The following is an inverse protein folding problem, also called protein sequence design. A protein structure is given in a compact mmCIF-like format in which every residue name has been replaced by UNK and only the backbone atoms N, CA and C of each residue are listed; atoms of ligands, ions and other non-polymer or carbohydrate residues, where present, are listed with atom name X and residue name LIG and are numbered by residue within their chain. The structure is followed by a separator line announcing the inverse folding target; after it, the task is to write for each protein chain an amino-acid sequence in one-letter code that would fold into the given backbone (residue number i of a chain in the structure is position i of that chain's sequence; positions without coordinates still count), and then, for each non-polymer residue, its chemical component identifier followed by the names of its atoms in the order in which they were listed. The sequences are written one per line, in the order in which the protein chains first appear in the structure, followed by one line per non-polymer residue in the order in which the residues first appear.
data_IF_509024221368
#
_entry.id   IF_509024221368
#
_cell.length_a   1.000
_cell.length_b   1.000
_cell.length_c   1.000
_cell.angle_alpha   90.00
_cell.angle_beta   90.00
_cell.angle_gamma   90.00
#
_symmetry.space_group_name_H-M   'P 1'
#
loop_
_entity.id
_entity.type
_entity.pdbx_description
1 polymer ?
#
# COMPACT_ATOMS: atom_id res chain seq x y z
N UNK A 1 -0.14 13.32 11.09
CA UNK A 1 -1.32 14.03 11.56
C UNK A 1 -1.14 12.98 12.59
N UNK A 2 -1.38 11.74 12.84
CA UNK A 2 -0.97 11.09 13.92
C UNK A 2 -0.47 11.29 15.07
N UNK A 3 0.58 11.39 14.66
CA UNK A 3 2.38 11.56 15.62
C UNK A 3 1.48 12.11 16.39
N UNK A 4 1.81 13.87 15.80
CA UNK A 4 1.13 14.66 16.61
C UNK A 4 0.42 14.66 17.76
N UNK A 5 -0.89 13.89 17.24
CA UNK A 5 -2.18 12.83 18.38
C UNK A 5 -1.09 12.17 19.23
N UNK A 6 0.05 11.44 18.90
CA UNK A 6 0.69 10.59 19.76
C UNK A 6 1.43 11.42 20.98
N UNK A 7 1.92 12.86 20.90
CA UNK A 7 2.77 13.02 21.22
C UNK A 7 3.91 13.28 20.69
N UNK A 8 4.62 12.66 19.47
CA UNK A 8 5.34 12.34 18.96
C UNK A 8 5.72 13.19 17.69
N UNK A 9 7.26 13.67 17.43
CA UNK A 9 6.90 14.76 16.10
C UNK A 9 7.00 14.15 14.64
N UNK A 10 6.43 14.49 13.95
CA UNK A 10 6.09 15.00 12.40
C UNK A 10 7.21 14.15 11.96
N UNK A 11 6.51 13.04 10.96
CA UNK A 11 7.91 12.05 10.24
C UNK A 11 8.70 13.16 9.33
N UNK A 12 9.59 12.34 9.62
CA UNK A 12 10.48 12.96 8.57
C UNK A 12 10.57 11.47 7.15
N UNK A 13 10.22 11.99 6.34
CA UNK A 13 10.41 10.75 5.00
C UNK A 13 11.96 10.02 5.40
N UNK A 14 11.91 9.43 5.10
CA UNK A 14 13.18 8.53 5.27
C UNK A 14 13.23 6.92 4.24
N UNK A 15 14.38 6.79 3.48
CA UNK A 15 14.75 5.64 3.00
C UNK A 15 13.51 5.08 1.57
N UNK A 16 12.67 3.98 1.86
CA UNK A 16 11.71 3.09 0.67
C UNK A 16 10.60 4.31 0.56
N UNK A 17 10.08 4.27 1.55
CA UNK A 17 9.27 5.18 1.78
C UNK A 17 9.34 6.84 1.56
N UNK A 18 10.34 7.38 1.17
CA UNK A 18 10.98 8.68 0.63
C UNK A 18 10.74 8.75 -0.61
N UNK A 19 11.83 7.88 -1.22
CA UNK A 19 11.75 7.49 -2.43
C UNK A 19 10.38 7.26 -2.92
N UNK A 20 9.66 6.33 -2.60
CA UNK A 20 7.94 5.81 -3.23
C UNK A 20 7.66 7.23 -3.33
N UNK A 21 7.65 8.44 -2.62
CA UNK A 21 6.52 9.63 -2.22
C UNK A 21 7.41 10.34 -3.48
N UNK A 22 8.59 10.80 -3.23
CA UNK A 22 9.46 11.48 -4.34
C UNK A 22 9.13 10.92 -5.91
N UNK A 23 8.80 10.14 -6.06
CA UNK A 23 8.88 9.46 -7.29
C UNK A 23 7.45 10.01 -8.22
N UNK A 24 6.85 9.51 -6.68
CA UNK A 24 5.13 10.14 -7.24
C UNK A 24 4.97 11.79 -7.49
N UNK A 25 5.71 12.04 -6.79
CA UNK A 25 5.73 14.07 -6.80
C UNK A 25 6.53 13.97 -8.10
N UNK A 26 7.36 13.59 -8.25
CA UNK A 26 8.02 13.91 -9.90
C UNK A 26 6.81 13.61 -10.87
N UNK A 27 6.37 12.19 -10.96
CA UNK A 27 5.30 12.04 -11.84
C UNK A 27 4.32 13.16 -12.46
N UNK A 28 3.55 13.37 -11.02
CA UNK A 28 2.63 14.78 -11.02
C UNK A 28 2.80 15.48 -11.01
N UNK A 29 4.00 16.45 -10.45
CA UNK A 29 4.66 17.48 -11.14
C UNK A 29 4.86 17.26 -12.64
N UNK A 30 5.08 16.19 -13.53
CA UNK A 30 5.42 16.00 -14.79
C UNK A 30 4.14 16.16 -16.04
N UNK A 31 3.12 15.41 -14.88
CA UNK A 31 1.86 15.37 -15.62
C UNK A 31 0.64 16.54 -15.70
N UNK A 32 1.19 17.45 -14.56
CA UNK A 32 0.48 18.93 -14.35
C UNK A 32 1.75 19.74 -15.49
N UNK A 33 3.11 19.69 -15.36
CA UNK A 33 3.85 20.26 -17.01
C UNK A 33 3.23 20.07 -17.97
N UNK A 34 2.77 18.52 -18.68
CA UNK A 34 2.17 18.49 -20.08
C UNK A 34 0.63 18.96 -19.98
N UNK A 35 0.32 19.35 -19.17
CA UNK A 35 -1.33 19.63 -19.19
C UNK A 35 -1.29 21.05 -19.39
N UNK A 36 -0.27 22.10 -18.90
CA UNK A 36 0.12 23.06 -19.19
C UNK A 36 0.69 23.77 -20.50
N UNK A 37 1.73 22.78 -21.20
CA UNK A 37 2.32 22.89 -22.17
C UNK A 37 1.60 22.45 -23.73
N UNK A 38 0.72 21.80 -23.17
CA UNK A 38 -0.94 21.27 -24.04
C UNK A 38 -1.90 21.05 -23.55
N UNK A 39 -2.90 21.26 -24.28
CA UNK A 39 -4.11 20.83 -24.19
C UNK A 39 -4.63 19.21 -23.53
N UNK A 40 -4.86 19.28 -22.34
CA UNK A 40 -5.01 17.97 -22.54
C UNK A 40 -6.73 17.53 -22.24
N UNK A 41 -7.42 17.80 -23.29
CA UNK A 41 -8.35 17.29 -24.03
C UNK A 41 -9.45 16.44 -24.01
N UNK A 42 -8.75 15.23 -23.65
CA UNK A 42 -8.96 13.83 -23.11
C UNK A 42 -9.15 13.73 -21.56
N UNK A 43 -8.96 15.26 -20.64
CA UNK A 43 -8.55 15.09 -19.02
C UNK A 43 -7.83 13.64 -18.47
N UNK A 44 -7.04 12.88 -19.96
CA UNK A 44 -6.26 11.56 -18.89
C UNK A 44 -5.32 12.34 -18.43
N UNK A 45 -4.75 13.33 -18.08
CA UNK A 45 -3.53 13.91 -17.21
C UNK A 45 -3.60 14.08 -16.45
N UNK A 46 -5.20 15.19 -16.03
CA UNK A 46 -5.70 15.74 -14.58
C UNK A 46 -5.69 14.79 -13.89
N UNK A 47 -6.74 13.17 -14.62
CA UNK A 47 -6.97 12.07 -13.89
C UNK A 47 -5.89 11.66 -13.17
N UNK A 48 -4.68 11.31 -14.12
CA UNK A 48 -3.96 10.60 -13.51
C UNK A 48 -2.77 11.57 -12.27
N UNK A 49 -2.98 12.45 -12.78
CA UNK A 49 -2.01 13.71 -11.19
C UNK A 49 -2.89 13.71 -10.13
N UNK A 50 -4.25 13.52 -10.62
CA UNK A 50 -5.21 13.32 -9.11
C UNK A 50 -5.07 12.11 -8.05
N UNK A 51 -4.98 10.93 -8.75
CA UNK A 51 -4.94 10.06 -8.39
C UNK A 51 -3.61 9.64 -8.28
N UNK A 52 -2.51 9.95 -8.72
CA UNK A 52 -1.11 9.66 -8.29
C UNK A 52 -1.03 11.00 -7.19
N UNK A 53 -1.27 11.77 -6.67
CA UNK A 53 -1.73 12.53 -5.45
C UNK A 53 -2.29 12.15 -3.92
N UNK A 54 -3.35 11.22 -4.75
CA UNK A 54 -4.65 10.36 -3.75
C UNK A 54 -3.50 9.38 -3.23
N UNK A 55 -2.66 8.75 -4.08
CA UNK A 55 -1.99 7.48 -3.83
C UNK A 55 -0.81 8.07 -2.65
N UNK A 56 -0.51 9.31 -2.89
CA UNK A 56 0.78 10.12 -1.90
C UNK A 56 -0.01 9.91 -0.90
N UNK A 57 -1.23 10.51 -0.66
CA UNK A 57 -2.03 10.78 0.69
C UNK A 57 -2.34 9.20 1.31
N UNK A 58 -2.88 8.52 0.47
CA UNK A 58 -3.27 7.21 0.98
C UNK A 58 -2.13 6.24 1.66
N UNK A 59 -0.46 6.32 1.16
CA UNK A 59 1.02 5.92 1.48
C UNK A 59 1.00 6.52 2.91
N UNK A 60 0.93 8.17 3.20
CA UNK A 60 0.92 8.32 4.42
C UNK A 60 -0.36 8.30 5.18
N UNK A 61 -1.31 7.79 5.04
CA UNK A 61 -1.97 7.27 6.04
C UNK A 61 -2.14 5.51 6.34
N UNK A 62 -1.67 4.85 5.51
CA UNK A 62 -1.45 3.72 6.20
C UNK A 62 0.03 3.34 6.93
N UNK A 63 1.06 4.57 6.32
CA UNK A 63 2.22 4.63 7.34
C UNK A 63 1.95 4.88 8.83
N UNK A 64 1.22 5.62 8.84
CA UNK A 64 0.91 6.70 10.29
C UNK A 64 -0.53 5.69 10.60
N UNK A 65 -1.01 4.66 9.69
CA UNK A 65 -2.25 3.42 10.85
C UNK A 65 -1.08 2.31 11.21
N UNK A 66 0.05 2.29 10.53
CA UNK A 66 1.42 1.08 11.46
C UNK A 66 1.70 1.92 12.61
N UNK A 67 2.34 3.22 12.11
CA UNK A 67 2.44 4.08 13.78
C UNK A 67 1.96 3.82 14.48
N UNK A 68 0.73 4.13 14.53
CA UNK A 68 -0.36 4.11 15.84
C UNK A 68 -0.34 2.92 16.64
N UNK A 69 -0.77 1.64 15.38
CA UNK A 69 -0.44 0.56 16.07
C UNK A 69 1.11 -0.05 16.29
N UNK A 70 2.19 0.22 16.15
CA UNK A 70 3.29 0.17 17.03
C UNK A 70 3.33 1.14 17.63
N UNK A 71 2.67 2.10 18.26
CA UNK A 71 3.06 2.71 19.20
C UNK A 71 2.23 2.20 20.81
N UNK A 72 1.01 1.35 20.16
CA UNK A 72 0.06 1.25 21.41
C UNK A 72 0.28 -0.08 21.46
N UNK A 73 0.92 -0.70 20.90
CA UNK A 73 1.53 -2.13 20.74
C UNK A 73 2.39 -2.07 22.04
N UNK A 74 3.35 -1.25 22.11
CA UNK A 74 4.56 -1.12 23.52
C UNK A 74 3.76 -1.00 24.32
N UNK A 75 2.71 -0.29 25.03
CA UNK A 75 2.34 -0.35 26.10
C UNK A 75 1.09 -1.41 26.91
N UNK A 76 1.06 -2.86 25.53
CA UNK A 76 0.30 -3.96 25.94
C UNK A 76 1.51 -4.98 26.36
N UNK A 77 1.70 -5.24 27.47
CA UNK A 77 2.79 -6.17 28.10
C UNK A 77 2.03 -7.51 28.52
N UNK A 78 0.86 -7.77 29.08
CA UNK A 78 0.11 -8.73 29.69
C UNK A 78 -0.41 -9.80 28.55
N UNK A 79 0.23 -11.28 28.60
CA UNK A 79 0.15 -12.17 27.85
C UNK A 79 -1.40 -13.08 27.56
N UNK A 80 -2.39 -12.31 28.51
CA UNK A 80 -3.27 -12.31 28.68
C UNK A 80 -4.63 -11.27 28.54
N UNK A 81 -5.78 -11.45 28.22
CA UNK A 81 -6.51 -10.20 27.94
C UNK A 81 -6.66 -9.95 29.56
N UNK A 82 -7.46 -11.13 30.55
CA UNK A 82 -7.77 -11.23 32.04
C UNK A 82 -6.82 -10.42 32.91
N UNK A 83 -5.21 -10.80 32.31
CA UNK A 83 -4.30 -9.98 33.36
C UNK A 83 -4.06 -8.57 32.85
N UNK A 84 -4.73 -7.74 31.74
CA UNK A 84 -4.53 -6.85 31.47
C UNK A 84 -5.59 -5.50 32.91
N UNK A 85 -4.39 -4.71 32.65
CA UNK A 85 -5.55 -3.21 33.72
C UNK A 85 -6.33 -2.77 32.60
N UNK A 86 -7.94 -1.87 33.15
CA UNK A 86 -8.54 -0.87 32.51
C UNK A 86 -7.36 -0.36 31.50
N UNK A 87 -6.21 0.50 31.76
CA UNK A 87 -5.33 1.26 30.87
C UNK A 87 -5.18 0.49 29.63
N UNK A 88 -4.34 -0.78 29.95
CA UNK A 88 -4.11 -1.39 28.91
C UNK A 88 -4.93 -2.23 28.37
N UNK A 89 -6.09 -2.52 28.82
CA UNK A 89 -7.32 -2.80 27.25
C UNK A 89 -7.11 -1.49 26.67
N UNK A 90 -7.33 -0.74 26.74
CA UNK A 90 -7.57 0.95 26.38
C UNK A 90 -6.65 1.00 25.37
N UNK A 91 -5.43 0.34 25.47
CA UNK A 91 -4.20 0.93 24.55
C UNK A 91 -4.51 -0.82 23.56
N UNK A 92 -4.55 -1.96 24.04
CA UNK A 92 -4.46 -2.87 23.05
C UNK A 92 -6.23 -2.66 22.39
N UNK A 93 -7.10 -2.27 22.73
CA UNK A 93 -8.35 -1.86 21.58
C UNK A 93 -7.61 -0.68 20.37
N UNK A 94 -6.87 0.23 21.43
CA UNK A 94 -6.89 1.28 19.97
C UNK A 94 -5.21 0.83 19.46
N UNK A 95 -4.25 -0.54 19.86
CA UNK A 95 -3.54 -1.31 18.90
C UNK A 95 -4.34 -2.02 17.66
N UNK A 96 -5.58 -2.96 17.79
CA UNK A 96 -6.04 -3.34 17.41
C UNK A 96 -6.84 -2.63 16.28
N UNK A 97 -7.61 -1.71 16.62
CA UNK A 97 -8.34 -0.53 15.77
C UNK A 97 -6.90 -0.16 14.48
N UNK A 98 -5.83 0.50 14.84
CA UNK A 98 -4.52 1.27 13.90
C UNK A 98 -3.85 -0.77 13.14
N UNK A 99 -4.16 -1.46 13.50
CA UNK A 99 -3.80 -2.63 13.27
C UNK A 99 -4.61 -3.30 11.84
N UNK A 100 -6.33 -3.24 12.52
CA UNK A 100 -6.92 -3.39 11.04
C UNK A 100 -6.90 -2.49 10.22
N UNK A 101 -6.71 -1.37 10.51
CA UNK A 101 -6.87 0.00 9.14
C UNK A 101 -5.58 0.21 8.27
N UNK A 102 -4.44 -0.76 9.25
CA UNK A 102 -3.29 -1.21 8.51
C UNK A 102 -3.68 -1.98 7.43
N UNK A 103 -3.89 -2.99 7.39
CA UNK A 103 -3.58 -3.91 6.79
C UNK A 103 -4.99 -3.77 5.68
N UNK A 104 -6.63 -3.05 5.68
CA UNK A 104 -7.11 -2.64 4.63
C UNK A 104 -6.36 -2.13 3.99
N UNK A 105 -5.71 -0.80 4.08
CA UNK A 105 -5.04 0.14 3.90
C UNK A 105 -4.04 -0.54 2.65
N UNK A 106 -3.38 -1.62 3.49
CA UNK A 106 -2.68 -1.89 2.25
C UNK A 106 -2.98 -2.48 1.10
N UNK A 107 -3.90 -3.37 1.05
CA UNK A 107 -4.67 -3.70 -0.27
C UNK A 107 -5.12 -2.60 -0.69
N UNK A 108 -5.90 -2.19 -0.14
CA UNK A 108 -6.66 -0.81 -0.80
C UNK A 108 -5.60 0.57 -1.55
N UNK A 109 -4.75 -0.04 -0.96
CA UNK A 109 -3.66 0.73 -1.81
C UNK A 109 -2.80 0.13 -2.94
N UNK A 110 -2.79 -0.89 -2.99
CA UNK A 110 -2.47 -1.91 -3.97
C UNK A 110 -3.12 -1.83 -5.07
N UNK A 111 -4.19 -1.62 -4.61
CA UNK A 111 -5.87 -1.76 -5.38
C UNK A 111 -5.75 -0.56 -6.31
N UNK A 112 -5.48 0.71 -5.76
CA UNK A 112 -5.07 1.96 -6.36
C UNK A 112 -3.82 2.08 -7.22
N UNK A 113 -3.02 1.25 -7.19
CA UNK A 113 -1.70 1.23 -7.91
C UNK A 113 -2.13 0.86 -8.93
N UNK A 114 -2.80 -0.45 -8.87
CA UNK A 114 -3.16 -1.39 -10.11
C UNK A 114 -4.07 -0.43 -10.68
N UNK A 115 -5.10 0.48 -10.51
CA UNK A 115 -6.23 1.25 -11.20
C UNK A 115 -4.84 2.12 -12.14
N UNK A 116 -3.59 3.03 -11.37
CA UNK A 116 -3.13 3.96 -12.17
C UNK A 116 -2.08 2.92 -13.04
N UNK A 117 -2.14 1.98 -12.43
CA UNK A 117 -0.74 1.27 -13.61
C UNK A 117 -1.48 0.53 -14.83
N UNK A 118 -2.67 0.39 -15.00
CA UNK A 118 -3.49 -0.30 -15.79
C UNK A 118 -3.93 1.39 -16.70
N UNK A 119 -3.96 2.50 -16.37
CA UNK A 119 -4.19 3.48 -16.91
C UNK A 119 -3.26 4.89 -17.87
N UNK A 120 -1.81 4.45 -16.96
CA UNK A 120 -0.75 4.77 -17.26
C UNK A 120 -0.02 3.86 -18.53
N UNK A 121 -0.53 2.61 -18.22
CA UNK A 121 0.05 1.54 -19.16
C UNK A 121 -0.89 1.03 -20.63
N UNK A 122 -2.08 1.21 -20.77
CA UNK A 122 -3.04 1.06 -21.47
C UNK A 122 -3.29 -0.42 -21.42
N UNK A 123 -3.27 -1.02 -20.40
CA UNK A 123 -3.23 -2.36 -19.76
C UNK A 123 -4.40 -3.37 -20.17
N UNK A 124 -5.80 -2.54 -20.49
CA UNK A 124 -6.88 -2.62 -20.64
C UNK A 124 -7.52 -3.57 -19.29
N UNK A 125 -6.99 -4.04 -18.24
CA UNK A 125 -7.31 -4.66 -17.39
C UNK A 125 -8.90 -4.74 -16.85
N UNK A 126 -9.13 -3.64 -17.14
CA UNK A 126 -10.88 -3.50 -16.74
C UNK A 126 -12.14 -3.61 -17.60
N UNK A 127 -11.68 -4.46 -19.16
CA UNK A 127 -12.08 -5.09 -20.54
C UNK A 127 -12.68 -6.65 -19.66
N UNK A 128 -11.50 -7.08 -19.18
CA UNK A 128 -12.04 -8.41 -18.48
C UNK A 128 -12.62 -8.18 -17.53
N UNK A 129 -12.49 -7.90 -16.24
CA UNK A 129 -13.29 -7.12 -15.17
C UNK A 129 -13.27 -6.02 -14.67
N UNK A 130 -14.51 -5.39 -14.73
CA UNK A 130 -14.90 -4.00 -14.24
C UNK A 130 -13.94 -3.75 -12.41
N UNK A 131 -13.90 -4.60 -11.64
CA UNK A 131 -13.24 -4.45 -10.80
C UNK A 131 -12.23 -5.42 -10.51
N UNK A 132 -10.72 -5.03 -10.93
CA UNK A 132 -9.70 -6.07 -10.53
C UNK A 132 -8.62 -5.39 -9.73
N UNK A 133 -8.09 -6.38 -9.26
CA UNK A 133 -6.68 -6.37 -8.00
C UNK A 133 -5.55 -5.94 -8.37
N UNK A 134 -4.77 -5.33 -7.66
CA UNK A 134 -3.11 -5.21 -8.11
C UNK A 134 -3.04 -6.55 -8.71
N UNK A 135 -2.73 -7.47 -8.22
CA UNK A 135 -1.99 -8.67 -8.49
C UNK A 135 -3.04 -9.37 -10.28
N UNK A 136 -4.14 -8.93 -10.50
CA UNK A 136 -5.06 -9.17 -11.72
C UNK A 136 -4.08 -8.06 -12.73
N UNK A 137 -3.45 -7.13 -11.72
CA UNK A 137 -2.88 -6.16 -13.24
C UNK A 137 -1.23 -6.57 -13.25
N UNK A 138 -0.97 -7.02 -12.18
CA UNK A 138 0.21 -7.94 -12.58
C UNK A 138 0.63 -8.69 -13.45
N UNK A 139 -0.68 -9.76 -13.50
CA UNK A 139 -0.71 -10.74 -14.63
C UNK A 139 -1.19 -10.01 -16.01
N UNK A 140 -1.33 -9.11 -15.74
CA UNK A 140 -1.59 -8.76 -17.10
C UNK A 140 -0.67 -8.02 -17.85
N UNK A 141 0.49 -7.23 -17.27
CA UNK A 141 1.59 -6.98 -17.54
C UNK A 141 2.05 -8.46 -18.00
N UNK A 142 2.62 -9.30 -17.09
CA UNK A 142 3.11 -10.53 -17.97
C UNK A 142 2.99 -10.84 -19.17
N UNK A 143 1.06 -11.29 -19.34
CA UNK A 143 0.76 -11.38 -20.66
C UNK A 143 1.32 -10.56 -21.55
N UNK A 144 1.22 -9.20 -21.55
CA UNK A 144 1.19 -8.69 -22.75
C UNK A 144 2.89 -8.26 -23.13
N UNK A 145 3.78 -8.35 -22.15
CA UNK A 145 4.85 -8.34 -22.51
C UNK A 145 5.64 -6.92 -22.89
N UNK A 146 4.86 -5.83 -22.94
CA UNK A 146 5.34 -4.76 -23.47
C UNK A 146 6.04 -4.01 -22.34
N UNK A 147 6.33 -4.02 -21.32
CA UNK A 147 6.68 -3.11 -19.81
C UNK A 147 7.60 -4.45 -19.42
N UNK A 148 8.39 -5.52 -19.70
CA UNK A 148 8.78 -6.40 -19.00
C UNK A 148 9.61 -6.12 -18.35
N UNK A 149 10.38 -5.42 -17.56
CA UNK A 149 11.32 -4.49 -17.22
C UNK A 149 10.45 -4.57 -15.94
N UNK A 150 9.87 -3.77 -15.50
CA UNK A 150 8.73 -3.17 -15.01
C UNK A 150 7.40 -4.33 -14.41
N UNK A 151 7.44 -5.31 -15.33
CA UNK A 151 6.33 -6.62 -15.17
C UNK A 151 7.77 -7.26 -13.75
N UNK A 152 8.75 -7.55 -14.14
CA UNK A 152 9.65 -8.56 -13.31
C UNK A 152 9.65 -7.88 -12.03
N UNK A 153 9.93 -6.88 -11.93
CA UNK A 153 10.35 -5.94 -10.69
C UNK A 153 9.22 -6.33 -9.53
N UNK A 154 8.41 -5.67 -10.66
CA UNK A 154 6.90 -5.93 -9.21
C UNK A 154 6.94 -7.58 -9.07
N UNK A 155 7.02 -8.11 -9.95
CA UNK A 155 6.50 -9.56 -9.89
C UNK A 155 7.41 -10.46 -8.40
N UNK A 156 9.11 -9.68 -8.77
CA UNK A 156 9.73 -10.37 -7.71
C UNK A 156 9.78 -9.37 -6.33
N UNK A 157 9.36 -8.05 -6.36
CA UNK A 157 9.03 -7.90 -5.33
C UNK A 157 7.16 -8.56 -4.73
N UNK A 158 6.49 -8.75 -5.31
CA UNK A 158 5.35 -9.39 -4.86
C UNK A 158 5.68 -10.77 -4.19
N UNK A 159 6.85 -11.48 -5.02
CA UNK A 159 6.85 -12.80 -4.41
C UNK A 159 8.24 -12.93 -3.19
N UNK A 160 8.54 -11.62 -3.00
CA UNK A 160 9.67 -11.64 -1.65
C UNK A 160 8.34 -11.37 -0.79
N UNK A 161 7.20 -10.99 -0.21
CA UNK A 161 6.39 -10.45 0.26
C UNK A 161 4.99 -11.60 1.10
N UNK A 162 5.39 -12.97 0.09
CA UNK A 162 4.22 -13.73 -0.27
C UNK A 162 3.74 -13.61 0.73
N UNK A 163 4.45 -14.54 2.34
CA UNK A 163 3.35 -15.12 3.46
C UNK A 163 3.37 -13.78 4.39
N UNK A 164 3.51 -12.86 4.58
CA UNK A 164 3.24 -11.42 5.19
C UNK A 164 1.73 -11.35 4.61
N UNK A 165 1.89 -10.79 3.14
CA UNK A 165 0.57 -10.63 2.51
C UNK A 165 -0.12 -12.02 2.51
N UNK A 166 -0.29 -12.48 2.58
CA UNK A 166 -1.13 -13.81 2.69
C UNK A 166 -1.46 -13.79 4.29
N UNK A 167 -0.89 -13.62 5.20
CA UNK A 167 -1.15 -13.43 6.92
C UNK A 167 -2.45 -12.08 6.31
N UNK A 168 -1.65 -11.15 6.66
CA UNK A 168 -2.67 -10.01 5.95
C UNK A 168 -4.07 -9.91 5.04
N UNK A 169 -4.06 -10.83 4.20
CA UNK A 169 -5.07 -10.83 3.16
C UNK A 169 -5.95 -11.94 4.24
N UNK A 170 -5.71 -12.68 4.81
CA UNK A 170 -6.77 -13.73 6.27
C UNK A 170 -7.14 -12.88 6.53
N UNK A 171 -6.77 -12.39 7.57
CA UNK A 171 -7.00 -10.86 8.70
C UNK A 171 -8.09 -10.56 7.77
N UNK A 172 -7.70 -9.41 6.67
CA UNK A 172 -8.39 -8.75 6.30
C UNK A 172 -9.95 -9.22 5.54
N UNK A 173 -10.28 -10.89 4.88
CA UNK A 173 -11.19 -11.78 4.98
C UNK A 173 -11.98 -11.77 5.74
N UNK A 174 -11.28 -12.20 6.72
CA UNK A 174 -11.72 -12.69 8.20
C UNK A 174 -12.56 -11.10 8.73
N UNK A 175 -11.84 -10.20 8.72
CA UNK A 175 -12.47 -8.62 8.70
C UNK A 175 -13.97 -8.21 8.36
N UNK A 176 -13.58 -8.88 7.26
CA UNK A 176 -15.05 -8.03 6.34
C UNK A 176 -15.82 -8.94 5.89
N UNK A 177 -15.64 -10.45 6.40
CA UNK A 177 -16.52 -11.38 5.76
C UNK A 177 -16.96 -12.32 7.09
N UNK A 178 -16.54 -12.41 7.93
CA UNK A 178 -16.40 -13.16 9.05
C UNK A 178 -16.54 -12.08 10.15
N UNK A 179 -17.33 -12.43 11.46
CA UNK A 179 -17.24 -11.94 12.65
C UNK A 179 -15.49 -12.07 13.38
N UNK A 180 -15.42 -11.07 13.86
CA UNK A 180 -14.11 -10.21 14.09
C UNK A 180 -12.94 -11.59 14.31
N UNK A 181 -11.88 -11.82 13.57
CA UNK A 181 -11.13 -12.91 13.94
C UNK A 181 -10.43 -13.00 15.16
N UNK A 182 -10.79 -12.22 16.65
CA UNK A 182 -10.54 -11.94 17.81
C UNK A 182 -11.18 -12.59 18.30
N UNK A 183 -12.44 -12.68 18.00
CA UNK A 183 -13.87 -13.07 18.49
C UNK A 183 -13.78 -14.91 17.91
N UNK A 184 -13.57 -15.15 17.22
CA UNK A 184 -13.35 -16.63 16.64
C UNK A 184 -12.25 -17.15 17.50
N UNK A 185 -11.21 -16.60 17.76
CA UNK A 185 -9.75 -17.55 18.28
C UNK A 185 -10.51 -17.06 20.06
N UNK A 186 -11.47 -16.38 20.43
CA UNK A 186 -11.78 -16.56 21.58
C UNK A 186 -13.03 -17.21 21.90
N UNK A 187 -13.83 -17.71 20.47
CA UNK A 187 -14.71 -18.68 21.06
C UNK A 187 -13.94 -19.87 20.91
N UNK A 188 -13.21 -20.42 19.92
CA UNK A 188 -12.13 -21.29 20.31
C UNK A 188 -11.44 -21.92 21.37
N UNK A 189 -10.65 -20.84 21.56
CA UNK A 189 -10.34 -20.98 23.00
C UNK A 189 -11.61 -21.44 23.93
N UNK A 190 -12.31 -21.32 24.01
CA UNK A 190 -13.47 -20.86 25.68
C UNK A 190 -14.01 -22.53 24.76
N UNK A 191 -14.12 -22.98 23.82
CA UNK A 191 -14.60 -24.53 23.79
C UNK A 191 -12.92 -25.53 23.98
N UNK A 192 -12.12 -25.20 23.90
CA UNK A 192 -11.07 -26.05 24.40
C UNK A 192 -10.76 -26.21 26.30
N UNK A 193 -11.20 -24.79 26.62
CA UNK A 193 -11.95 -24.97 28.15
C UNK A 193 -12.06 -23.99 28.79
N UNK A 194 -13.38 -24.06 29.68
CA UNK A 194 -14.77 -23.41 29.84
C UNK A 194 -14.37 -22.64 30.51
N UNK A 195 -13.05 -22.66 31.31
CA UNK A 195 -12.31 -21.74 32.32
C UNK A 195 -10.61 -20.89 32.14
N UNK A 196 -10.48 -21.85 30.86
CA UNK A 196 -8.94 -21.33 30.56
C UNK A 196 -8.79 -19.38 29.73
N UNK A 197 -7.50 -18.90 30.63
CA UNK A 197 -7.91 -17.12 30.80
C UNK A 197 -7.15 -17.27 28.83
N UNK A 198 -8.07 -16.42 28.44
CA UNK A 198 -8.00 -16.13 26.55
C UNK A 198 -6.41 -15.89 26.40
N UNK A 199 -5.54 -16.37 25.45
CA UNK A 199 -4.19 -15.91 25.66
C UNK A 199 -4.37 -14.99 24.17
N UNK A 200 -3.50 -14.15 24.65
CA UNK A 200 -3.19 -12.53 23.29
C UNK A 200 -2.89 -13.62 22.37
N UNK A 201 -3.27 -13.46 21.05
CA UNK A 201 -2.36 -13.89 19.69
C UNK A 201 -0.99 -13.19 19.53
N UNK A 202 -0.15 -13.66 18.76
CA UNK A 202 1.05 -13.13 18.41
C UNK A 202 0.75 -11.72 17.78
N UNK A 203 0.78 -10.88 18.37
CA UNK A 203 0.89 -9.47 18.88
C UNK A 203 2.28 -9.02 17.75
N UNK A 204 2.98 -9.40 17.96
CA UNK A 204 4.01 -8.99 17.51
C UNK A 204 4.70 -9.05 16.11
N UNK A 205 4.63 -10.56 16.42
CA UNK A 205 3.99 -11.23 14.32
C UNK A 205 3.38 -10.75 13.83
N UNK A 206 1.75 -10.21 13.98
CA UNK A 206 1.22 -9.28 13.45
C UNK A 206 1.13 -8.21 12.90
N UNK A 207 2.12 -7.19 14.00
CA UNK A 207 2.96 -5.93 13.35
C UNK A 207 3.91 -5.88 12.78
N UNK A 208 4.78 -7.24 12.41
CA UNK A 208 5.94 -7.39 11.56
C UNK A 208 4.94 -7.78 10.29
N UNK A 209 4.15 -8.54 10.13
CA UNK A 209 3.69 -8.75 9.04
C UNK A 209 3.14 -7.04 8.16
N UNK A 210 2.38 -6.78 8.80
CA UNK A 210 2.01 -5.34 8.90
C UNK A 210 3.27 -4.25 8.23
N UNK A 211 4.56 -4.34 8.86
CA UNK A 211 5.56 -3.79 8.78
C UNK A 211 5.86 -3.90 6.95
N UNK A 212 6.11 -5.72 6.86
CA UNK A 212 6.36 -5.83 5.29
C UNK A 212 5.53 -5.69 4.72
N UNK A 213 4.63 -5.49 4.57
CA UNK A 213 3.08 -5.07 4.03
C UNK A 213 3.21 -3.75 3.44
N UNK A 214 3.55 -2.41 4.73
CA UNK A 214 4.08 -1.16 4.67
C UNK A 214 5.62 -1.15 3.24
N UNK A 215 6.14 -1.78 3.84
CA UNK A 215 7.33 -2.11 2.84
C UNK A 215 7.00 -2.31 1.25
N UNK A 216 6.37 -3.54 1.21
CA UNK A 216 6.20 -3.93 -0.03
C UNK A 216 5.08 -3.60 -1.00
N UNK A 217 4.43 -2.40 -0.03
CA UNK A 217 3.59 -1.25 -0.79
C UNK A 217 4.59 0.05 -1.30
N UNK A 218 5.37 0.60 -0.70
CA UNK A 218 6.70 1.96 -0.60
C UNK A 218 7.48 1.14 -2.04
N UNK A 219 7.96 -0.09 -1.98
CA UNK A 219 9.11 -0.59 -2.97
C UNK A 219 8.23 -0.88 -4.15
N UNK A 220 6.85 -1.56 -4.26
CA UNK A 220 5.83 -1.60 -5.59
C UNK A 220 5.35 0.01 -6.37
N UNK A 221 5.42 1.06 -5.57
CA UNK A 221 5.13 2.34 -6.04
C UNK A 221 6.47 3.06 -6.13
N UNK A 222 7.71 3.05 -5.68
CA UNK A 222 8.93 3.06 -6.05
C UNK A 222 9.31 2.60 -7.35
N UNK A 223 8.93 1.32 -7.41
CA UNK A 223 9.64 0.50 -8.91
C UNK A 223 8.66 0.94 -10.27
N UNK A 224 7.35 1.32 -9.85
CA UNK A 224 6.09 1.60 -10.84
C UNK A 224 7.15 2.94 -10.98
N UNK A 225 6.64 4.23 -9.98
CA UNK A 225 6.92 5.75 -10.19
C UNK A 225 8.06 6.22 -10.82
N UNK A 226 9.06 4.98 -10.32
CA UNK A 226 10.53 4.92 -10.75
C UNK A 226 10.90 4.90 -12.52
N UNK A 227 10.41 4.01 -12.76
CA UNK A 227 9.99 3.20 -14.27
C UNK A 227 9.08 4.47 -15.31
N UNK A 228 8.13 4.82 -14.29
CA UNK A 228 7.34 6.00 -15.28
C UNK A 228 7.47 7.32 -15.46
N UNK A 229 8.56 7.71 -14.57
CA UNK A 229 9.77 8.74 -14.48
C UNK A 229 11.10 8.17 -15.79
N UNK A 230 11.67 7.18 -15.69
CA UNK A 230 12.83 6.93 -16.68
C UNK A 230 11.68 7.04 -18.18
N UNK A 231 10.89 6.27 -18.39
CA UNK A 231 10.23 5.94 -19.27
C UNK A 231 9.84 6.99 -20.43
N UNK A 232 9.37 8.41 -19.43
CA UNK A 232 8.92 9.73 -19.76
C UNK A 232 10.04 10.76 -20.23
N UNK A 233 11.47 10.12 -19.99
CA UNK A 233 12.61 10.94 -19.80
C UNK A 233 12.99 10.72 -21.32
N UNK A 234 12.95 9.18 -21.39
CA UNK A 234 13.40 8.46 -22.75
C UNK A 234 12.42 9.11 -24.60
N UNK A 235 11.02 9.41 -23.62
CA UNK A 235 10.11 9.62 -24.77
C UNK A 235 10.43 11.10 -25.04
N UNK A 236 10.73 11.79 -24.61
CA UNK A 236 11.22 13.23 -24.57
C UNK A 236 12.54 13.44 -25.18
N UNK A 237 13.58 12.55 -25.05
CA UNK A 237 15.06 12.28 -25.82
C UNK A 237 14.35 12.39 -26.95
N UNK A 238 13.86 11.04 -27.14
CA UNK A 238 13.88 10.26 -28.51
C UNK A 238 12.67 11.87 -29.56
N UNK A 239 11.66 12.25 -29.12
CA UNK A 239 11.17 13.54 -29.84
C UNK A 239 12.15 14.53 -30.29
N UNK A 240 12.83 15.29 -29.52
CA UNK A 240 14.22 15.52 -29.83
C UNK A 240 14.64 15.51 -30.71
N UNK A 241 15.15 14.48 -30.93
CA UNK A 241 16.05 14.13 -31.39
C UNK A 241 15.77 13.77 -33.14
N UNK A 242 14.36 13.37 -33.34
CA UNK A 242 13.74 13.17 -34.18
C UNK A 242 13.12 14.73 -35.53
N UNK A 243 12.81 15.79 -33.73
CA UNK A 243 13.11 17.01 -34.12
C UNK A 243 14.12 17.99 -34.91
N UNK A 244 14.84 17.72 -34.45
CA UNK A 244 16.34 17.84 -34.92
C UNK A 244 16.71 17.42 -36.18
N UNK A 245 16.29 16.49 -36.41
CA UNK A 245 16.80 15.32 -38.00
C UNK A 245 15.60 16.15 -38.94
N UNK A 246 15.11 16.62 -38.90
CA UNK A 246 13.84 16.97 -39.72
C UNK A 246 14.01 18.34 -40.18
N UNK A 247 14.87 19.09 -39.47
CA UNK A 247 15.59 20.70 -39.49
C UNK A 247 16.76 20.15 -40.34
N UNK A 248 17.03 19.75 -40.80
CA UNK A 248 19.03 19.53 -42.03
C UNK A 248 18.17 19.00 -43.16
#
# INVERSE_FOLDING_TARGET
MLRILLGEPPRSNSGVLAEAMDNMARVASMLRREMNDHEDHDHEYRKLEIWTRGLISSLDELEQSCFAAAFYRKKVVAGYMDDMTVEEQGDYARYVYFYKNGFIRVFSLLDKLGTVLNSLYGLNTSQNKAHFSYFTVLRQFQLLKTHSPLADELENIKNSYREPLHNLRKRRNAEIHYMNAEMQDDLWQRHQGLHDKIRLEDVDSHLEDLKQGVEMVCKSLCAAFRYSNEQWHKNKAMANKHAGTEAR
#
